data_IF_792195446155
#
_entry.id   IF_792195446155
#
_cell.length_a   1.000
_cell.length_b   1.000
_cell.length_c   1.000
_cell.angle_alpha   90.00
_cell.angle_beta   90.00
_cell.angle_gamma   90.00
#
_symmetry.space_group_name_H-M   'P 1'
#
loop_
_entity.id
_entity.type
_entity.pdbx_description
1 polymer ?
#
# COMPACT_ATOMS: atom_id res chain seq x y z
N UNK A 1 -39.80 -4.62 -21.71
CA UNK A 1 -38.26 -4.55 -22.08
C UNK A 1 -37.24 -3.47 -21.82
N UNK A 2 -37.90 -2.37 -21.18
CA UNK A 2 -37.15 -1.35 -21.51
C UNK A 2 -37.10 -0.96 -20.25
N UNK A 3 -37.34 -1.12 -19.01
CA UNK A 3 -37.25 -0.81 -17.35
C UNK A 3 -35.74 -2.26 -17.02
N UNK A 4 -35.65 -3.03 -17.71
CA UNK A 4 -34.06 -4.31 -17.30
C UNK A 4 -33.20 -3.62 -18.19
N UNK A 5 -33.19 -2.35 -19.07
CA UNK A 5 -32.33 -2.06 -19.46
C UNK A 5 -31.07 -0.72 -18.42
N UNK A 6 -32.59 -0.05 -18.42
CA UNK A 6 -32.08 1.10 -17.73
C UNK A 6 -31.68 0.93 -16.17
N UNK A 7 -31.92 -0.40 -15.46
CA UNK A 7 -31.60 -0.61 -14.39
C UNK A 7 -29.72 -0.94 -14.30
N UNK A 8 -29.66 -2.12 -15.63
CA UNK A 8 -28.07 -2.68 -16.10
C UNK A 8 -27.51 -1.36 -15.99
N UNK A 9 -27.51 -0.08 -17.17
CA UNK A 9 -27.01 0.92 -17.48
C UNK A 9 -26.51 1.87 -16.04
N UNK A 10 -27.43 2.11 -15.62
CA UNK A 10 -27.43 2.86 -13.81
C UNK A 10 -26.17 2.02 -13.32
N UNK A 11 -26.20 0.53 -13.17
CA UNK A 11 -24.95 0.42 -12.31
C UNK A 11 -24.14 -0.05 -12.94
N UNK A 12 -23.94 -0.25 -13.99
CA UNK A 12 -22.51 -0.28 -14.74
C UNK A 12 -21.77 1.25 -14.77
N UNK A 13 -22.63 2.56 -14.82
CA UNK A 13 -22.33 3.69 -14.40
C UNK A 13 -21.54 4.39 -12.96
N UNK A 14 -22.43 3.55 -12.14
CA UNK A 14 -21.99 3.71 -10.66
C UNK A 14 -20.49 3.13 -10.26
N UNK A 15 -20.38 1.89 -10.64
CA UNK A 15 -18.96 0.57 -10.88
C UNK A 15 -17.81 1.44 -11.36
N UNK A 16 -18.37 2.14 -12.98
CA UNK A 16 -17.07 2.52 -13.45
C UNK A 16 -16.97 4.18 -12.14
N UNK A 17 -17.70 5.03 -11.87
CA UNK A 17 -17.30 5.84 -10.70
C UNK A 17 -16.67 5.81 -10.04
N UNK A 18 -17.15 4.32 -9.25
CA UNK A 18 -16.51 4.01 -8.14
C UNK A 18 -14.60 3.94 -8.26
N UNK A 19 -14.31 2.92 -9.60
CA UNK A 19 -13.21 2.29 -9.78
C UNK A 19 -12.39 3.63 -10.01
N UNK A 20 -13.43 5.02 -11.43
CA UNK A 20 -12.21 6.49 -11.00
C UNK A 20 -11.92 6.95 -9.59
N UNK A 21 -13.12 6.73 -8.78
CA UNK A 21 -12.63 7.81 -7.56
C UNK A 21 -11.27 6.86 -7.05
N UNK A 22 -11.65 5.43 -6.71
CA UNK A 22 -10.62 4.54 -6.17
C UNK A 22 -9.05 5.20 -6.77
N UNK A 23 -9.14 4.51 -8.46
CA UNK A 23 -7.85 5.12 -9.46
C UNK A 23 -6.97 6.36 -8.87
N UNK A 24 -8.39 7.45 -8.68
CA UNK A 24 -7.72 9.22 -8.33
C UNK A 24 -7.06 8.78 -6.64
N UNK A 25 -7.82 8.49 -6.01
CA UNK A 25 -7.36 8.35 -4.47
C UNK A 25 -5.92 7.51 -4.26
N UNK A 26 -5.60 6.46 -5.22
CA UNK A 26 -4.71 5.95 -5.52
C UNK A 26 -3.34 6.52 -5.97
N UNK A 27 -3.70 7.40 -7.26
CA UNK A 27 -2.30 8.08 -7.91
C UNK A 27 -2.24 9.53 -6.65
N UNK A 28 -3.12 10.11 -6.36
CA UNK A 28 -3.32 10.81 -4.94
C UNK A 28 -2.02 10.22 -4.09
N UNK A 29 -2.00 9.16 -3.72
CA UNK A 29 -1.48 8.52 -2.60
C UNK A 29 -0.47 8.04 -3.00
N UNK A 30 -0.52 7.68 -3.81
CA UNK A 30 1.30 6.59 -4.53
C UNK A 30 2.11 8.18 -4.71
N UNK A 31 1.49 9.30 -5.04
CA UNK A 31 2.55 10.47 -5.58
C UNK A 31 3.01 11.22 -3.89
N UNK A 32 2.29 11.12 -2.65
CA UNK A 32 2.89 10.93 -1.32
C UNK A 32 3.18 9.72 -0.42
N UNK A 33 3.00 8.60 -1.10
CA UNK A 33 4.17 7.25 -0.42
C UNK A 33 5.46 7.49 -1.19
N UNK A 34 5.53 7.57 -2.72
CA UNK A 34 7.10 8.31 -3.20
C UNK A 34 7.84 9.38 -2.69
N UNK A 35 7.21 10.47 -2.33
CA UNK A 35 7.40 11.52 -1.86
C UNK A 35 7.78 11.29 -0.46
N UNK A 36 7.26 10.72 0.39
CA UNK A 36 7.27 10.43 2.16
C UNK A 36 8.78 9.37 1.97
N UNK A 37 8.75 8.46 1.36
CA UNK A 37 9.71 7.29 0.97
C UNK A 37 10.83 7.89 0.76
N UNK A 38 11.32 8.55 -0.40
CA UNK A 38 12.10 8.95 -1.44
C UNK A 38 13.27 10.11 -0.41
N UNK A 39 12.32 10.71 0.40
CA UNK A 39 12.59 12.18 0.74
C UNK A 39 12.55 12.30 2.10
N UNK A 40 12.02 10.86 3.00
CA UNK A 40 12.32 11.17 4.01
C UNK A 40 11.26 12.13 5.35
N UNK A 41 10.58 13.00 4.11
CA UNK A 41 9.61 14.09 4.73
C UNK A 41 10.87 15.41 4.51
N UNK A 42 12.24 15.32 3.79
CA UNK A 42 12.61 16.55 3.30
C UNK A 42 11.78 16.98 2.04
N UNK A 43 12.01 18.34 2.05
CA UNK A 43 11.60 19.27 0.27
C UNK A 43 12.57 18.16 -0.62
N UNK A 44 11.97 17.78 -1.66
CA UNK A 44 11.91 17.16 -2.67
C UNK A 44 12.82 18.34 -3.72
N UNK A 45 14.33 18.28 -3.45
CA UNK A 45 15.33 18.96 -3.87
C UNK A 45 15.74 18.56 -5.56
N UNK A 46 14.45 18.35 -6.63
CA UNK A 46 15.16 17.43 -8.43
C UNK A 46 16.42 17.90 -8.31
N UNK A 47 16.78 19.58 -7.98
CA UNK A 47 18.45 19.91 -8.89
C UNK A 47 19.87 18.58 -7.79
N UNK A 48 19.51 18.61 -6.76
CA UNK A 48 20.17 17.66 -5.75
C UNK A 48 20.15 16.21 -6.60
N UNK A 49 18.77 15.17 -7.16
CA UNK A 49 18.80 14.40 -7.43
C UNK A 49 19.23 14.36 -8.61
N UNK A 50 19.23 15.25 -9.53
CA UNK A 50 19.60 15.11 -10.74
C UNK A 50 21.78 15.41 -10.36
N UNK A 51 21.87 16.13 -9.69
CA UNK A 51 23.40 15.95 -9.43
C UNK A 51 23.57 14.79 -8.92
N UNK A 52 23.24 14.16 -8.21
CA UNK A 52 23.29 12.63 -7.60
C UNK A 52 23.28 11.74 -8.52
N UNK A 53 22.20 11.90 -9.73
CA UNK A 53 22.35 11.22 -10.46
C UNK A 53 23.71 10.77 -11.64
N UNK A 54 23.78 12.30 -11.97
CA UNK A 54 24.92 12.45 -12.93
C UNK A 54 26.59 12.28 -12.25
N UNK A 55 26.55 11.93 -10.99
CA UNK A 55 27.52 11.64 -10.25
C UNK A 55 27.49 10.10 -10.05
N UNK A 56 26.34 9.41 -9.89
CA UNK A 56 26.36 7.69 -10.10
C UNK A 56 26.76 7.33 -11.69
N UNK A 57 25.86 7.89 -12.30
CA UNK A 57 26.77 7.83 -13.83
C UNK A 57 28.60 7.42 -14.13
N UNK A 58 28.88 8.44 -13.50
CA UNK A 58 30.54 8.66 -13.77
C UNK A 58 31.28 8.02 -12.53
N UNK A 59 30.72 7.75 -11.13
CA UNK A 59 31.48 6.91 -10.49
C UNK A 59 29.98 5.47 -10.03
N UNK A 60 30.11 4.46 -11.14
CA UNK A 60 29.16 3.72 -10.56
C UNK A 60 29.66 3.09 -9.20
N UNK A 61 30.52 2.69 -8.81
CA UNK A 61 31.38 2.25 -7.54
C UNK A 61 30.27 2.95 -6.20
N UNK A 62 29.70 3.92 -6.34
CA UNK A 62 29.46 4.59 -5.19
C UNK A 62 27.92 4.27 -5.06
N UNK A 63 26.93 3.95 -6.36
CA UNK A 63 26.33 3.24 -6.08
C UNK A 63 26.06 1.67 -5.65
N UNK A 64 26.87 0.79 -6.03
CA UNK A 64 27.10 -0.30 -5.43
C UNK A 64 27.17 -0.15 -3.85
N UNK A 65 28.33 0.58 -3.67
CA UNK A 65 29.02 0.89 -2.08
C UNK A 65 27.38 1.08 -1.47
N UNK A 66 26.49 1.74 -2.07
CA UNK A 66 25.63 2.15 -1.29
C UNK A 66 24.63 1.34 -1.05
N UNK A 67 24.15 0.20 -2.46
CA UNK A 67 23.78 -1.20 -2.07
C UNK A 67 24.71 -1.95 -1.34
N UNK A 68 25.67 -1.77 -1.02
CA UNK A 68 26.78 -2.75 0.33
C UNK A 68 26.31 -2.38 1.39
N UNK A 69 26.08 -1.15 1.71
CA UNK A 69 26.23 -0.22 3.11
C UNK A 69 24.99 -0.44 3.19
N UNK A 70 23.86 -0.71 2.82
CA UNK A 70 22.63 -1.20 3.26
C UNK A 70 22.73 -2.04 3.95
N UNK A 71 21.33 -2.06 4.86
CA UNK A 71 20.91 -3.70 5.44
C UNK A 71 20.35 -4.70 4.12
N UNK A 72 21.49 -6.04 3.65
CA UNK A 72 21.34 -6.81 3.25
C UNK A 72 21.16 -8.03 3.65
N UNK A 73 20.98 -8.59 5.17
CA UNK A 73 20.67 -9.56 5.57
C UNK A 73 19.25 -9.12 6.28
N UNK A 74 18.33 -10.17 5.75
CA UNK A 74 17.12 -10.30 5.90
C UNK A 74 16.74 -10.02 7.69
N UNK A 75 16.00 -9.74 8.50
CA UNK A 75 15.11 -9.94 9.99
C UNK A 75 16.46 -8.96 10.48
N UNK A 76 17.63 -8.48 10.29
CA UNK A 76 18.41 -8.11 10.91
C UNK A 76 18.35 -6.53 11.82
N UNK A 77 17.87 -5.35 10.90
CA UNK A 77 17.04 -4.39 11.19
C UNK A 77 15.85 -4.35 12.21
N UNK A 78 15.15 -4.99 11.79
CA UNK A 78 13.62 -5.45 12.30
C UNK A 78 14.19 -6.00 14.06
N UNK A 79 15.29 -7.20 13.98
CA UNK A 79 15.59 -7.70 14.76
C UNK A 79 16.57 -7.05 16.23
N UNK A 80 17.34 -6.04 15.22
CA UNK A 80 17.97 -5.11 15.92
C UNK A 80 17.14 -3.87 16.77
N UNK A 81 15.90 -3.52 16.08
CA UNK A 81 15.10 -2.80 16.51
C UNK A 81 14.10 -3.40 17.57
N UNK A 82 13.49 -4.65 17.54
CA UNK A 82 12.92 -5.22 18.62
C UNK A 82 13.44 -5.34 20.03
N UNK A 83 14.87 -5.63 19.60
CA UNK A 83 15.52 -5.92 20.79
C UNK A 83 15.94 -4.91 21.66
N UNK A 84 16.52 -4.20 20.92
CA UNK A 84 16.72 -2.23 21.62
C UNK A 84 15.89 -2.05 22.17
N UNK A 85 14.69 -1.94 21.76
CA UNK A 85 13.91 -1.14 22.57
C UNK A 85 13.82 -0.09 22.77
N UNK A 86 14.25 0.61 21.67
CA UNK A 86 14.38 2.28 21.84
C UNK A 86 12.95 2.88 20.67
N UNK A 87 12.50 3.99 21.28
CA UNK A 87 11.39 4.34 20.63
C UNK A 87 11.19 4.90 19.04
N UNK A 88 12.96 5.20 18.87
CA UNK A 88 13.14 5.84 17.79
C UNK A 88 13.42 4.54 16.70
N UNK A 89 13.98 3.44 16.80
CA UNK A 89 14.08 2.74 15.99
C UNK A 89 12.82 1.71 15.66
N UNK A 90 11.91 1.57 16.74
CA UNK A 90 10.77 0.83 16.48
C UNK A 90 9.80 2.00 15.81
N UNK A 91 10.16 3.07 15.88
CA UNK A 91 9.00 4.22 14.90
C UNK A 91 9.34 3.79 13.43
N UNK A 92 10.38 3.60 12.53
CA UNK A 92 11.17 3.02 11.44
C UNK A 92 10.45 1.69 11.20
N UNK A 93 10.49 0.72 11.92
CA UNK A 93 9.55 -0.32 11.42
C UNK A 93 7.88 -0.29 11.27
N UNK A 94 7.50 0.43 12.36
CA UNK A 94 6.15 0.53 12.43
C UNK A 94 5.99 1.60 11.10
N UNK A 95 6.59 2.58 10.77
CA UNK A 95 6.45 3.25 9.56
C UNK A 95 6.35 3.01 8.22
N UNK A 96 7.47 2.26 7.81
CA UNK A 96 7.89 1.36 6.89
C UNK A 96 6.46 0.34 6.68
N UNK A 97 5.84 -0.62 7.73
CA UNK A 97 4.86 -1.17 7.83
C UNK A 97 3.27 -0.61 7.53
N UNK A 98 3.41 0.46 8.53
CA UNK A 98 2.00 1.35 8.18
C UNK A 98 1.83 2.15 7.08
N UNK A 99 3.00 2.47 6.14
CA UNK A 99 2.41 3.12 5.12
C UNK A 99 2.00 2.64 4.02
N UNK A 100 2.42 1.42 4.37
CA UNK A 100 1.77 0.50 2.63
C UNK A 100 0.62 -0.21 3.23
N UNK A 101 0.05 -0.17 4.68
CA UNK A 101 -1.25 -0.60 4.71
C UNK A 101 -2.55 0.04 3.99
N UNK A 102 -2.34 0.89 3.59
CA UNK A 102 -3.46 2.07 2.77
C UNK A 102 -3.31 1.62 1.01
N UNK A 103 -2.14 0.77 0.65
CA UNK A 103 -1.70 0.52 -0.39
C UNK A 103 -2.51 -0.68 -0.54
N UNK A 104 -2.44 -1.85 0.18
CA UNK A 104 -2.97 -3.05 0.24
C UNK A 104 -4.43 -2.98 0.07
N UNK A 105 -5.10 -1.86 0.89
CA UNK A 105 -6.57 -1.98 0.97
C UNK A 105 -7.38 -1.10 -0.04
N UNK A 106 -6.35 -0.30 -0.74
CA UNK A 106 -7.10 0.37 -1.78
C UNK A 106 -6.75 -0.39 -2.98
N UNK A 107 -5.42 -1.12 -3.20
CA UNK A 107 -5.66 -2.29 -4.61
C UNK A 107 -6.50 -3.25 -3.82
N UNK A 108 -6.65 -3.92 -2.82
CA UNK A 108 -7.87 -4.88 -2.85
C UNK A 108 -9.20 -4.45 -2.71
N UNK A 109 -9.52 -3.15 -2.81
CA UNK A 109 -10.73 -2.52 -3.35
C UNK A 109 -11.08 -2.79 -4.76
N UNK A 110 -9.93 -2.12 -5.49
CA UNK A 110 -10.18 -2.07 -6.80
C UNK A 110 -10.01 -3.68 -7.44
N UNK A 111 -9.38 -4.48 -6.83
CA UNK A 111 -9.47 -6.14 -7.00
C UNK A 111 -10.33 -6.97 -6.68
N UNK A 112 -11.64 -6.11 -6.10
CA UNK A 112 -12.54 -7.09 -4.74
C UNK A 112 -13.41 -7.70 -5.78
N UNK A 113 -13.72 -7.90 -7.32
CA UNK A 113 -14.13 -8.80 -7.66
C UNK A 113 -13.13 -10.17 -8.26
N UNK A 114 -12.30 -9.63 -8.39
CA UNK A 114 -10.87 -11.30 -8.70
C UNK A 114 -10.45 -11.86 -7.47
N UNK A 115 -11.21 -11.75 -6.19
CA UNK A 115 -11.16 -12.67 -5.43
C UNK A 115 -9.68 -13.44 -5.09
N UNK A 116 -9.00 -14.23 -4.94
CA UNK A 116 -8.15 -14.98 -4.41
C UNK A 116 -6.44 -14.35 -5.59
N UNK A 117 -7.14 -13.72 -6.94
CA UNK A 117 -6.38 -12.97 -7.45
C UNK A 117 -5.90 -12.17 -6.89
N UNK A 118 -6.83 -11.02 -6.40
CA UNK A 118 -6.69 -10.13 -5.55
C UNK A 118 -5.30 -9.65 -4.72
N UNK A 119 -5.45 -10.72 -3.65
CA UNK A 119 -4.15 -10.98 -2.83
C UNK A 119 -2.77 -10.88 -3.64
N UNK A 120 -2.39 -11.86 -4.63
CA UNK A 120 -1.39 -12.43 -5.64
C UNK A 120 -1.05 -10.95 -6.31
N UNK A 121 -1.95 -9.89 -6.62
CA UNK A 121 -2.16 -8.62 -7.11
C UNK A 121 -1.55 -7.90 -6.24
N UNK A 122 -1.92 -7.85 -4.95
CA UNK A 122 -1.16 -6.83 -4.27
C UNK A 122 -0.06 -7.32 -3.61
N UNK A 123 0.10 -8.28 -3.47
CA UNK A 123 1.62 -9.17 -3.06
C UNK A 123 2.57 -8.56 -4.13
N UNK A 124 3.12 -8.59 -5.32
CA UNK A 124 3.50 -8.23 -6.37
C UNK A 124 3.89 -6.81 -6.68
N UNK A 125 2.10 -5.94 -6.43
CA UNK A 125 2.20 -4.88 -6.87
C UNK A 125 3.38 -3.97 -5.37
N UNK A 126 3.03 -4.57 -3.97
CA UNK A 126 3.48 -4.01 -2.90
C UNK A 126 5.06 -4.70 -2.90
N UNK A 127 5.57 -5.50 -3.04
CA UNK A 127 7.23 -6.61 -3.54
C UNK A 127 7.69 -4.78 -4.65
N UNK A 128 7.00 -5.19 -5.66
CA UNK A 128 7.88 -4.71 -7.11
C UNK A 128 7.78 -3.01 -6.07
N UNK A 129 6.75 -2.26 -6.10
CA UNK A 129 6.71 -1.05 -5.58
C UNK A 129 8.27 -0.90 -4.32
N UNK A 130 8.18 -1.24 -3.80
CA UNK A 130 9.10 -1.27 -2.40
C UNK A 130 10.19 -1.41 -3.00
N UNK A 131 10.61 -2.60 -3.67
CA UNK A 131 12.27 -2.91 -4.16
C UNK A 131 11.92 -1.49 -5.44
N UNK A 132 11.53 -0.90 -5.98
CA UNK A 132 11.42 0.27 -6.80
C UNK A 132 12.14 1.45 -5.61
N UNK A 133 11.18 1.86 -4.88
CA UNK A 133 11.73 2.32 -3.91
C UNK A 133 13.03 2.58 -3.25
N UNK A 134 13.23 1.64 -2.83
CA UNK A 134 14.46 1.08 -2.25
C UNK A 134 15.39 1.22 -3.41
N UNK A 135 15.73 0.58 -4.12
CA UNK A 135 16.61 0.56 -5.37
C UNK A 135 16.72 2.46 -6.00
N UNK A 136 15.88 2.59 -5.89
CA UNK A 136 15.64 4.71 -6.43
C UNK A 136 16.64 5.54 -5.16
N UNK A 137 16.54 5.11 -3.97
CA UNK A 137 17.05 5.54 -2.98
C UNK A 137 18.64 5.46 -2.94
N UNK A 138 19.01 4.15 -3.36
CA UNK A 138 20.83 3.82 -3.45
C UNK A 138 21.03 4.42 -4.56
N UNK A 139 20.05 4.03 -5.92
CA UNK A 139 20.19 4.92 -7.59
C UNK A 139 20.84 6.53 -7.22
N UNK A 140 20.07 7.48 -6.13
CA UNK A 140 20.04 8.71 -6.25
C UNK A 140 20.61 9.36 -5.38
N UNK A 141 21.40 8.44 -4.29
CA UNK A 141 22.45 8.47 -3.17
C UNK A 141 21.74 9.35 -2.11
N UNK A 142 20.26 9.19 -1.92
CA UNK A 142 19.70 9.90 -1.18
C UNK A 142 19.25 9.11 0.27
N UNK A 143 19.74 7.59 -0.18
CA UNK A 143 19.49 6.48 1.44
C UNK A 143 20.27 5.21 0.67
N UNK A 144 20.05 4.15 1.09
CA UNK A 144 20.94 2.88 1.14
C UNK A 144 19.84 1.69 1.14
N UNK A 145 20.17 0.68 0.20
CA UNK A 145 18.92 -0.05 0.20
C UNK A 145 18.92 -1.04 1.23
N UNK A 146 17.06 -1.24 1.82
CA UNK A 146 16.92 -1.84 2.87
C UNK A 146 15.99 -3.02 2.74
N UNK A 147 16.27 -4.15 3.01
CA UNK A 147 15.82 -5.70 2.54
C UNK A 147 14.61 -5.62 3.48
N UNK A 148 14.52 -5.05 5.28
CA UNK A 148 13.73 -4.86 6.12
C UNK A 148 12.88 -4.16 5.54
N UNK A 149 13.10 -2.83 5.42
CA UNK A 149 11.79 -1.82 5.02
C UNK A 149 11.27 -2.62 3.41
N UNK A 150 12.09 -3.26 2.68
CA UNK A 150 11.40 -4.40 1.61
C UNK A 150 10.51 -5.15 2.24
N UNK A 151 10.81 -5.88 3.13
CA UNK A 151 9.87 -7.40 3.89
C UNK A 151 8.66 -6.53 4.14
N UNK A 152 8.80 -4.87 5.26
CA UNK A 152 7.88 -4.42 6.05
C UNK A 152 7.08 -4.10 5.22
N UNK A 153 6.96 -3.38 4.12
CA UNK A 153 6.40 -2.77 3.40
C UNK A 153 5.71 -3.67 2.29
N UNK A 154 6.07 -4.74 2.13
CA UNK A 154 5.81 -5.64 1.55
C UNK A 154 4.33 -6.58 2.91
N UNK A 155 4.87 -6.75 3.74
CA UNK A 155 3.83 -7.27 4.55
C UNK A 155 2.86 -6.36 4.87
N UNK A 156 2.84 -4.85 4.83
CA UNK A 156 2.02 -3.85 5.14
C UNK A 156 0.75 -3.99 4.60
N UNK A 157 1.35 -3.95 2.90
CA UNK A 157 0.60 -3.88 1.85
C UNK A 157 -0.31 -5.65 1.97
N UNK A 158 0.25 -6.53 2.11
CA UNK A 158 -0.51 -7.72 2.45
C UNK A 158 -1.42 -7.45 3.77
N UNK A 159 -1.12 -6.86 5.15
CA UNK A 159 -2.06 -6.61 6.04
C UNK A 159 -3.65 -5.76 5.28
N UNK A 160 -2.88 -4.84 4.61
CA UNK A 160 -4.02 -3.89 4.34
C UNK A 160 -5.00 -4.52 3.35
N UNK A 161 -4.63 -5.63 2.75
CA UNK A 161 -5.46 -6.91 1.84
C UNK A 161 -6.16 -7.39 2.41
N UNK A 162 -5.55 -8.04 3.86
CA UNK A 162 -6.55 -8.86 4.77
C UNK A 162 -7.08 -7.73 5.67
N UNK A 163 -7.16 -6.58 5.71
CA UNK A 163 -7.85 -5.87 7.06
C UNK A 163 -9.09 -5.55 5.81
N UNK A 164 -8.94 -5.51 4.28
CA UNK A 164 -9.94 -5.55 3.09
C UNK A 164 -10.97 -6.21 3.25
N UNK A 165 -10.72 -7.53 3.29
CA UNK A 165 -11.35 -8.73 3.27
C UNK A 165 -12.15 -8.79 4.67
N UNK A 166 -11.61 -8.69 5.50
CA UNK A 166 -12.41 -8.70 6.98
C UNK A 166 -13.88 -7.57 7.02
N UNK A 167 -13.31 -6.92 6.68
CA UNK A 167 -14.68 -5.66 6.24
C UNK A 167 -15.51 -6.05 5.65
N UNK A 168 -15.19 -6.24 4.15
CA UNK A 168 -15.74 -6.91 3.10
C UNK A 168 -16.54 -8.51 3.53
N UNK A 169 -16.49 -9.02 4.67
CA UNK A 169 -16.78 -10.56 5.11
C UNK A 169 -18.01 -9.97 6.18
N UNK A 170 -17.82 -8.90 6.78
CA UNK A 170 -18.53 -8.61 8.40
C UNK A 170 -19.59 -7.53 7.12
N UNK A 171 -19.30 -6.98 6.11
CA UNK A 171 -20.75 -6.17 5.75
C UNK A 171 -21.74 -6.94 4.96
N UNK A 172 -20.89 -8.39 4.42
CA UNK A 172 -21.95 -9.65 4.00
C UNK A 172 -22.99 -10.47 5.20
N UNK A 173 -21.96 -10.69 6.02
CA UNK A 173 -23.01 -10.61 7.07
C UNK A 173 -24.11 -10.13 7.69
N UNK A 174 -23.88 -8.72 7.31
CA UNK A 174 -25.09 -8.30 7.89
C UNK A 174 -26.04 -8.14 7.05
N UNK A 175 -26.15 -8.10 5.91
CA UNK A 175 -26.73 -8.10 4.86
C UNK A 175 -27.51 -9.23 4.74
N UNK A 176 -27.30 -10.26 5.11
CA UNK A 176 -28.18 -11.78 5.51
C UNK A 176 -28.62 -11.85 6.70
N UNK A 177 -28.95 -10.95 7.59
CA UNK A 177 -29.78 -10.98 8.78
C UNK A 177 -31.23 -10.54 8.57
N UNK A 178 -31.79 -11.93 8.76
CA UNK A 178 -33.21 -11.14 8.40
C UNK A 178 -34.13 -10.34 9.42
N UNK A 179 -34.75 -9.52 8.72
CA UNK A 179 -35.27 -8.35 9.84
C UNK A 179 -36.36 -8.54 10.57
N UNK A 180 -36.33 -9.15 11.80
CA UNK A 180 -37.42 -9.60 12.24
C UNK A 180 -38.20 -8.57 13.32
N UNK A 181 -37.48 -7.19 12.62
CA UNK A 181 -38.42 -6.40 13.83
C UNK A 181 -39.36 -5.25 13.49
N UNK A 182 -40.49 -5.98 12.73
CA UNK A 182 -41.59 -5.14 12.63
C UNK A 182 -43.19 -5.75 12.39
N UNK A 183 -43.12 -6.96 12.94
CA UNK A 183 -44.49 -7.61 12.72
C UNK A 183 -45.07 -7.70 14.30
N UNK A 184 -44.24 -6.88 15.53
CA UNK A 184 -45.22 -6.94 17.13
C UNK A 184 -46.57 -5.56 17.17
N UNK A 185 -46.41 -4.89 16.39
CA UNK A 185 -47.65 -3.96 16.32
C UNK A 185 -48.99 -4.43 15.77
N UNK A 186 -48.99 -5.26 15.31
CA UNK A 186 -50.55 -5.45 14.20
C UNK A 186 -51.27 -6.28 15.01
N UNK A 187 -50.73 -6.90 16.64
CA UNK A 187 -51.94 -7.55 16.76
C UNK A 187 -52.39 -7.31 18.11
N UNK A 188 -52.52 -6.20 18.80
CA UNK A 188 -53.10 -5.19 19.43
C UNK A 188 -53.89 -3.96 19.25
N UNK A 189 -54.80 -4.67 18.01
CA UNK A 189 -56.15 -3.23 17.99
C UNK A 189 -57.25 -4.39 17.48
#
# INVERSE_FOLDING_TARGET
MGRRLAGREGGRTFVKLRTIVLQAILAVYLYFLVKIILFKGHSADVSLLTEQLKIGFQEPARILTRIKQGNLIPLHEITSALNAGTGHSSMNLYGNFLIFVPLGLLLAALGARKGTRSAKNVLAISFFLSLALEMSQAIFSIGSFDVDDLILNTAGGMAGCALYALFAKAGRKKADEPDYESDTTVKSS
#
